data_IF_966145544856
#
_entry.id   IF_966145544856
#
_cell.length_a   1.000
_cell.length_b   1.000
_cell.length_c   1.000
_cell.angle_alpha   90.00
_cell.angle_beta   90.00
_cell.angle_gamma   90.00
#
_symmetry.space_group_name_H-M   'P 1'
#
loop_
_entity.id
_entity.type
_entity.pdbx_description
1 polymer ?
#
# COMPACT_ATOMS: atom_id res chain seq x y z
N UNK A 1 -13.73 -34.06 -26.70
CA UNK A 1 -14.27 -34.22 -25.30
C UNK A 1 -14.67 -33.00 -24.77
N UNK A 2 -15.94 -32.19 -24.85
CA UNK A 2 -16.61 -30.81 -24.10
C UNK A 2 -16.48 -31.29 -22.69
N UNK A 3 -15.99 -30.61 -21.92
CA UNK A 3 -15.89 -30.32 -20.21
C UNK A 3 -17.25 -29.29 -20.28
N UNK A 4 -18.20 -29.95 -19.61
CA UNK A 4 -19.47 -28.70 -18.86
C UNK A 4 -18.70 -28.10 -17.89
N UNK A 5 -19.31 -26.85 -18.10
CA UNK A 5 -18.52 -26.45 -16.77
C UNK A 5 -20.10 -26.04 -16.16
N UNK A 6 -19.98 -26.74 -14.91
CA UNK A 6 -21.22 -26.57 -13.74
C UNK A 6 -21.23 -25.41 -12.77
N UNK A 7 -19.76 -24.66 -12.45
CA UNK A 7 -19.74 -24.23 -11.55
C UNK A 7 -18.66 -23.15 -11.99
N UNK A 8 -18.75 -22.03 -11.50
CA UNK A 8 -17.56 -20.98 -11.96
C UNK A 8 -17.82 -20.19 -12.87
N UNK A 9 -17.20 -18.82 -13.60
CA UNK A 9 -16.78 -18.62 -14.81
C UNK A 9 -16.02 -19.01 -15.43
N UNK A 10 -15.73 -18.75 -16.89
CA UNK A 10 -14.89 -19.43 -17.77
C UNK A 10 -13.78 -18.55 -17.27
N UNK A 11 -12.79 -19.18 -17.42
CA UNK A 11 -11.23 -18.54 -17.56
C UNK A 11 -10.87 -18.05 -18.84
N UNK A 12 -10.70 -16.28 -19.10
CA UNK A 12 -10.35 -16.18 -19.69
C UNK A 12 -11.75 -15.43 -21.15
N UNK A 13 -12.54 -15.49 -20.22
CA UNK A 13 -13.58 -14.66 -20.78
C UNK A 13 -13.61 -13.21 -20.32
N UNK A 14 -14.15 -11.89 -21.24
CA UNK A 14 -14.35 -10.97 -20.80
C UNK A 14 -15.06 -10.76 -19.94
N UNK A 15 -16.21 -11.74 -19.85
CA UNK A 15 -17.27 -10.98 -19.29
C UNK A 15 -17.51 -11.81 -18.04
N UNK A 16 -16.49 -12.72 -18.02
CA UNK A 16 -16.52 -13.61 -16.18
C UNK A 16 -15.84 -12.87 -15.17
N UNK A 17 -15.32 -11.58 -15.56
CA UNK A 17 -14.66 -11.30 -14.60
C UNK A 17 -15.46 -9.37 -13.64
N UNK A 18 -16.12 -9.60 -15.02
CA UNK A 18 -17.62 -8.71 -14.74
C UNK A 18 -18.33 -9.51 -13.80
N UNK A 19 -19.19 -10.48 -14.27
CA UNK A 19 -20.04 -11.77 -13.60
C UNK A 19 -19.58 -11.84 -12.30
N UNK A 20 -18.49 -11.82 -11.89
CA UNK A 20 -17.59 -12.31 -10.53
C UNK A 20 -18.06 -11.32 -9.93
N UNK A 21 -17.45 -10.07 -10.18
CA UNK A 21 -17.47 -8.73 -9.09
C UNK A 21 -18.82 -8.48 -8.45
N UNK A 22 -19.73 -8.50 -9.87
CA UNK A 22 -20.86 -8.33 -9.31
C UNK A 22 -21.63 -8.90 -8.27
N UNK A 23 -21.18 -10.43 -8.43
CA UNK A 23 -21.86 -11.04 -7.72
C UNK A 23 -21.41 -10.68 -6.06
N UNK A 24 -19.60 -11.00 -6.20
CA UNK A 24 -18.83 -10.96 -4.78
C UNK A 24 -19.35 -9.66 -4.56
N UNK A 25 -19.13 -8.31 -4.70
CA UNK A 25 -19.39 -6.81 -4.39
C UNK A 25 -20.61 -7.33 -3.19
N UNK A 26 -21.47 -7.56 -2.97
CA UNK A 26 -22.68 -8.22 -2.24
C UNK A 26 -22.39 -8.55 -1.02
N UNK A 27 -20.92 -9.30 -0.85
CA UNK A 27 -20.70 -9.14 0.45
C UNK A 27 -20.16 -8.05 1.47
N UNK A 28 -19.72 -7.38 0.67
CA UNK A 28 -19.69 -5.91 1.74
C UNK A 28 -20.86 -5.66 2.40
N UNK A 29 -21.83 -5.66 1.93
CA UNK A 29 -23.11 -5.36 2.64
C UNK A 29 -23.62 -6.59 3.39
N UNK A 30 -22.74 -7.40 3.58
CA UNK A 30 -23.26 -7.99 5.20
C UNK A 30 -22.30 -7.90 6.42
N UNK A 31 -21.28 -6.61 6.28
CA UNK A 31 -20.84 -6.13 7.63
C UNK A 31 -21.00 -5.45 8.52
N UNK A 32 -21.44 -5.73 9.71
CA UNK A 32 -21.86 -5.31 10.65
C UNK A 32 -21.72 -3.84 10.97
N UNK A 33 -22.74 -3.20 11.60
CA UNK A 33 -22.39 -1.76 12.09
C UNK A 33 -20.81 -1.89 12.72
N UNK A 34 -20.48 -0.58 12.60
CA UNK A 34 -18.74 -0.41 12.99
C UNK A 34 -17.36 -0.87 12.72
N UNK A 35 -17.66 -2.00 11.51
CA UNK A 35 -16.85 -2.66 10.95
C UNK A 35 -17.11 -2.50 9.02
N UNK A 36 -15.94 -1.66 8.78
CA UNK A 36 -15.65 -1.68 7.48
C UNK A 36 -14.62 -2.74 6.40
N UNK A 37 -15.32 -2.52 5.57
CA UNK A 37 -14.44 -3.34 4.35
C UNK A 37 -13.98 -2.86 3.17
N UNK A 38 -12.91 -3.78 2.61
CA UNK A 38 -12.85 -3.32 0.66
C UNK A 38 -12.66 -4.73 0.38
N UNK A 39 -13.21 -4.58 -0.95
CA UNK A 39 -13.20 -6.04 -2.06
C UNK A 39 -12.55 -5.38 -3.76
N UNK A 40 -11.31 -5.86 -3.80
CA UNK A 40 -10.43 -6.26 -5.02
C UNK A 40 -10.10 -7.20 -5.47
N UNK A 41 -11.22 -7.25 -6.29
CA UNK A 41 -11.38 -8.43 -7.40
C UNK A 41 -11.55 -9.88 -5.99
N UNK A 42 -10.85 -10.94 -5.45
CA UNK A 42 -11.28 -11.90 -4.80
C UNK A 42 -10.40 -11.73 -3.21
N UNK A 43 -9.34 -10.28 -3.14
CA UNK A 43 -8.65 -9.84 -2.02
C UNK A 43 -9.91 -9.20 -1.43
N UNK A 44 -10.60 -9.45 -0.02
CA UNK A 44 -11.35 -9.07 0.64
C UNK A 44 -10.47 -8.70 1.77
N UNK A 45 -10.74 -7.35 2.68
CA UNK A 45 -9.77 -7.03 3.28
C UNK A 45 -11.37 -6.10 4.30
N UNK A 46 -11.22 -7.06 5.89
CA UNK A 46 -12.21 -5.84 6.79
C UNK A 46 -11.21 -5.26 7.82
N UNK A 47 -11.81 -4.66 8.47
CA UNK A 47 -11.26 -3.76 9.80
C UNK A 47 -12.19 -3.17 10.89
N UNK A 48 -11.70 -2.89 12.00
CA UNK A 48 -12.65 -2.41 13.33
C UNK A 48 -11.55 -1.70 14.07
N UNK A 49 -11.77 -0.11 14.42
CA UNK A 49 -11.17 0.18 14.97
C UNK A 49 -12.03 0.55 16.88
N UNK A 50 -10.88 0.31 18.06
CA UNK A 50 -11.98 0.76 19.23
C UNK A 50 -10.66 0.08 20.58
N UNK A 51 -11.46 1.25 21.62
CA UNK A 51 -10.23 1.36 22.33
C UNK A 51 -10.26 -0.66 23.67
N UNK A 52 -11.48 -0.71 23.56
CA UNK A 52 -11.56 -2.02 23.83
C UNK A 52 -11.28 -3.41 22.94
N UNK A 53 -10.44 -3.95 23.41
CA UNK A 53 -10.09 -5.14 22.97
C UNK A 53 -11.14 -6.47 22.28
N UNK A 54 -11.70 -6.69 23.52
CA UNK A 54 -13.16 -7.40 23.54
C UNK A 54 -13.91 -6.85 22.43
N UNK A 55 -14.38 -5.72 22.64
CA UNK A 55 -15.64 -5.02 21.64
C UNK A 55 -15.03 -5.35 19.97
N UNK A 56 -13.56 -4.82 19.85
CA UNK A 56 -13.10 -5.65 18.77
C UNK A 56 -13.06 -6.71 17.93
N UNK A 57 -12.45 -7.76 19.08
CA UNK A 57 -12.59 -9.43 18.58
C UNK A 57 -14.10 -9.29 18.25
N UNK A 58 -14.93 -8.98 19.22
CA UNK A 58 -16.54 -9.56 18.55
C UNK A 58 -16.72 -9.12 17.78
N UNK A 59 -16.40 -7.92 17.45
CA UNK A 59 -17.37 -7.03 16.10
C UNK A 59 -16.47 -7.78 14.73
N UNK A 60 -15.13 -7.89 15.06
CA UNK A 60 -14.56 -8.90 13.74
C UNK A 60 -14.96 -10.10 13.49
N UNK A 61 -14.96 -10.38 15.03
CA UNK A 61 -15.65 -12.16 14.66
C UNK A 61 -17.22 -12.43 14.29
N UNK A 62 -18.15 -11.53 15.10
CA UNK A 62 -19.56 -11.00 13.87
C UNK A 62 -19.48 -11.12 12.67
N UNK A 63 -18.40 -10.17 12.02
CA UNK A 63 -18.14 -9.61 11.23
C UNK A 63 -18.00 -10.95 10.19
N UNK A 64 -16.71 -11.78 10.41
CA UNK A 64 -16.37 -13.27 9.75
C UNK A 64 -17.43 -14.28 9.70
N UNK A 65 -17.69 -14.34 10.85
CA UNK A 65 -19.35 -15.09 10.82
C UNK A 65 -20.68 -15.13 9.83
N UNK A 66 -21.07 -13.91 9.59
CA UNK A 66 -21.59 -13.45 8.31
C UNK A 66 -21.42 -13.19 7.10
N UNK A 67 -19.87 -13.36 6.69
CA UNK A 67 -19.16 -13.27 5.32
C UNK A 67 -19.05 -14.67 5.00
N UNK A 68 -18.85 -15.57 6.19
CA UNK A 68 -19.11 -17.24 5.71
C UNK A 68 -20.23 -17.70 5.46
N UNK A 69 -21.22 -17.42 6.31
CA UNK A 69 -22.22 -17.53 5.72
C UNK A 69 -23.59 -17.23 4.77
N UNK A 70 -22.59 -16.05 4.46
CA UNK A 70 -23.40 -14.95 2.92
C UNK A 70 -21.98 -16.08 1.36
N UNK A 71 -21.43 -16.16 2.03
CA UNK A 71 -20.36 -17.12 1.34
C UNK A 71 -20.98 -18.69 1.17
N UNK A 72 -21.54 -19.41 1.96
CA UNK A 72 -21.76 -20.55 1.94
C UNK A 72 -23.07 -20.49 1.14
N UNK A 73 -23.81 -19.67 1.73
CA UNK A 73 -25.43 -19.26 0.61
C UNK A 73 -25.10 -18.69 -1.06
N UNK A 74 -24.06 -18.15 -1.12
CA UNK A 74 -23.93 -18.10 -2.32
C UNK A 74 -22.92 -18.23 -3.57
N UNK A 75 -22.20 -19.55 -2.89
CA UNK A 75 -21.41 -20.72 -3.43
C UNK A 75 -19.57 -20.23 -3.06
N UNK A 76 -19.47 -19.12 -2.61
CA UNK A 76 -18.46 -18.85 -2.27
C UNK A 76 -17.80 -19.36 -1.12
N UNK A 77 -16.22 -20.58 -1.28
CA UNK A 77 -15.36 -20.62 0.09
C UNK A 77 -14.12 -19.57 0.33
N UNK A 78 -13.90 -19.02 1.30
CA UNK A 78 -13.07 -18.22 2.15
C UNK A 78 -12.45 -19.17 2.43
N UNK A 79 -10.95 -19.09 1.77
CA UNK A 79 -9.71 -19.87 1.87
C UNK A 79 -9.00 -19.54 3.43
N UNK A 80 -9.83 -19.82 4.45
CA UNK A 80 -8.86 -19.99 5.79
C UNK A 80 -7.25 -19.91 6.08
N UNK A 81 -6.34 -20.76 4.58
CA UNK A 81 -5.24 -21.11 5.08
C UNK A 81 -4.72 -19.56 4.31
N UNK A 82 -5.62 -18.27 3.60
CA UNK A 82 -5.01 -17.48 2.99
C UNK A 82 -5.39 -15.79 3.71
N UNK A 83 -6.23 -16.59 4.75
CA UNK A 83 -6.92 -15.67 5.56
C UNK A 83 -5.52 -14.99 6.94
N UNK A 84 -5.56 -14.10 6.84
CA UNK A 84 -4.71 -13.65 8.30
C UNK A 84 -5.39 -12.32 9.06
N UNK A 85 -4.72 -12.35 10.08
CA UNK A 85 -5.20 -10.79 10.79
C UNK A 85 -3.98 -10.06 11.01
N UNK A 86 -3.85 -8.55 10.99
CA UNK A 86 -3.09 -7.64 11.33
C UNK A 86 -3.36 -6.88 12.60
N UNK A 87 -3.04 -6.70 13.76
CA UNK A 87 -3.29 -6.14 14.96
C UNK A 87 -2.34 -5.28 15.14
N UNK A 88 -3.27 -3.75 14.61
CA UNK A 88 -2.34 -2.30 14.43
C UNK A 88 -2.52 -2.37 16.47
N UNK A 89 -1.31 -2.04 16.82
CA UNK A 89 -1.44 -1.00 18.11
C UNK A 89 -0.05 -0.83 18.34
N UNK A 90 -0.13 0.74 18.80
CA UNK A 90 1.39 1.50 18.95
C UNK A 90 1.53 1.11 20.60
N UNK A 91 0.63 0.82 21.81
CA UNK A 91 0.92 0.42 23.25
C UNK A 91 1.18 -0.93 23.16
N UNK A 92 2.61 -1.29 23.46
CA UNK A 92 2.96 -2.50 23.88
C UNK A 92 1.90 -3.03 25.42
N UNK A 93 1.78 -4.50 25.27
CA UNK A 93 1.40 -5.50 26.29
C UNK A 93 -0.20 -4.59 27.28
N UNK A 94 -0.88 -3.90 26.32
CA UNK A 94 -2.19 -3.60 27.36
C UNK A 94 -3.12 -4.90 27.13
N UNK A 95 -3.34 -5.91 26.25
CA UNK A 95 -4.30 -6.68 25.92
C UNK A 95 -3.58 -7.62 24.95
N UNK A 96 -3.94 -8.82 25.23
CA UNK A 96 -3.74 -10.17 24.00
C UNK A 96 -3.99 -9.92 22.77
N UNK A 97 -3.65 -10.77 21.79
CA UNK A 97 -4.33 -10.77 20.72
C UNK A 97 -5.49 -11.15 20.27
N UNK A 98 -6.13 -10.56 19.41
CA UNK A 98 -7.77 -11.30 19.16
C UNK A 98 -7.96 -12.45 19.22
N UNK A 99 -8.49 -13.08 19.08
CA UNK A 99 -8.83 -14.69 18.65
C UNK A 99 -10.12 -14.92 17.95
N UNK A 100 -10.05 -14.67 16.52
CA UNK A 100 -10.78 -15.33 15.38
C UNK A 100 -10.65 -16.16 14.69
N UNK A 101 -11.83 -16.44 14.54
CA UNK A 101 -12.03 -18.16 13.65
C UNK A 101 -12.74 -17.68 12.58
N UNK A 102 -12.37 -18.96 11.80
CA UNK A 102 -12.58 -18.74 10.62
C UNK A 102 -13.16 -20.38 9.98
N UNK A 103 -14.00 -20.95 9.94
CA UNK A 103 -14.68 -22.26 9.60
C UNK A 103 -14.05 -23.06 10.39
N UNK A 104 -14.21 -22.99 12.09
CA UNK A 104 -13.56 -23.33 13.97
C UNK A 104 -12.05 -22.83 13.07
N UNK A 105 -11.20 -23.20 12.49
CA UNK A 105 -9.71 -22.99 12.09
C UNK A 105 -9.62 -21.44 12.57
N UNK A 106 -8.51 -20.89 13.60
CA UNK A 106 -7.85 -20.00 14.31
C UNK A 106 -7.38 -19.37 13.04
N UNK A 107 -7.81 -17.78 12.88
CA UNK A 107 -7.16 -17.12 11.98
C UNK A 107 -5.96 -16.37 12.68
N UNK A 108 -4.42 -16.45 11.87
CA UNK A 108 -3.47 -16.00 12.47
C UNK A 108 -3.01 -15.06 12.81
N UNK A 109 -2.73 -14.30 14.26
CA UNK A 109 -2.16 -12.97 13.82
C UNK A 109 -1.04 -13.03 13.73
N UNK A 110 -0.53 -12.19 12.72
CA UNK A 110 0.66 -12.32 11.61
C UNK A 110 1.32 -10.64 11.85
N UNK A 111 2.92 -10.17 12.21
CA UNK A 111 3.32 -9.16 12.34
C UNK A 111 3.32 -8.42 11.04
N UNK A 112 3.51 -8.92 10.27
CA UNK A 112 2.90 -8.07 8.26
C UNK A 112 2.82 -9.18 7.62
N UNK A 113 1.61 -8.75 6.60
CA UNK A 113 1.19 -9.16 5.73
C UNK A 113 1.14 -8.37 4.07
N UNK A 114 0.59 -8.92 3.48
CA UNK A 114 1.29 -8.47 2.08
C UNK A 114 -0.23 -8.61 1.52
N UNK A 115 -0.90 -7.02 0.95
CA UNK A 115 -1.95 -6.85 0.63
C UNK A 115 -2.28 -6.05 -0.57
N UNK A 116 -2.51 -5.77 -1.67
CA UNK A 116 -2.79 -5.29 -2.95
C UNK A 116 -1.00 -4.69 -3.47
N UNK A 117 -0.14 -5.90 -3.25
CA UNK A 117 1.08 -5.83 -3.44
C UNK A 117 2.17 -5.27 -2.42
N UNK A 118 1.55 -4.47 -1.45
CA UNK A 118 2.09 -3.69 -0.50
C UNK A 118 2.33 -4.37 0.80
N UNK A 119 3.28 -4.48 1.71
CA UNK A 119 3.45 -5.19 2.76
C UNK A 119 3.51 -4.35 4.05
N UNK A 120 2.48 -4.23 4.92
CA UNK A 120 2.02 -3.74 6.01
C UNK A 120 2.22 -4.70 7.01
N UNK A 121 3.55 -3.67 8.17
CA UNK A 121 3.58 -4.42 9.52
C UNK A 121 2.86 -3.91 10.82
N UNK A 122 2.59 -4.29 11.67
CA UNK A 122 1.39 -4.12 12.93
C UNK A 122 2.22 -2.76 13.25
N UNK A 123 3.32 -2.28 13.03
CA UNK A 123 3.66 -0.83 13.47
C UNK A 123 3.53 0.54 12.17
N UNK A 124 3.05 -0.40 11.20
CA UNK A 124 2.75 0.89 9.88
C UNK A 124 4.21 1.69 9.61
N UNK A 125 5.67 0.74 9.68
CA UNK A 125 6.80 1.58 9.76
C UNK A 125 7.32 1.29 8.42
N UNK A 126 6.47 0.44 7.50
CA UNK A 126 6.99 -0.20 6.06
C UNK A 126 8.44 -1.02 5.55
N UNK A 127 9.21 -0.88 7.34
CA UNK A 127 10.46 -1.39 7.21
C UNK A 127 10.33 -2.73 6.10
N UNK A 128 9.77 -3.73 6.15
CA UNK A 128 9.72 -5.20 6.07
C UNK A 128 9.56 -4.85 4.26
N UNK A 129 8.74 -4.22 3.85
CA UNK A 129 8.35 -4.00 2.65
C UNK A 129 8.94 -3.17 1.77
N UNK A 130 9.91 -1.99 2.16
CA UNK A 130 10.88 -1.49 1.92
C UNK A 130 12.49 -2.58 1.35
N UNK A 131 12.56 -3.51 2.73
CA UNK A 131 13.58 -4.32 2.14
C UNK A 131 12.99 -5.17 1.27
N UNK A 132 12.09 -5.91 0.75
CA UNK A 132 11.07 -6.48 -0.21
C UNK A 132 11.56 -6.03 -1.03
N UNK A 133 11.30 -4.46 -1.44
CA UNK A 133 10.61 -3.77 -2.66
C UNK A 133 13.29 -3.73 -3.26
N UNK A 134 14.04 -3.20 -2.36
CA UNK A 134 14.84 -3.33 -2.08
C UNK A 134 15.17 -4.61 -3.04
N UNK A 135 15.29 -6.20 -2.28
CA UNK A 135 15.65 -7.35 -2.72
C UNK A 135 14.77 -7.67 -3.95
N UNK A 136 13.88 -7.18 -4.78
CA UNK A 136 13.18 -7.30 -5.95
C UNK A 136 14.20 -6.39 -7.00
N UNK A 137 13.90 -5.47 -6.72
CA UNK A 137 14.71 -4.28 -7.39
C UNK A 137 16.20 -4.94 -7.43
N UNK A 138 16.95 -4.94 -6.90
CA UNK A 138 18.15 -5.30 -6.66
C UNK A 138 18.22 -7.08 -7.55
N UNK A 139 17.50 -7.47 -8.05
CA UNK A 139 17.37 -8.70 -8.78
C UNK A 139 17.00 -8.31 -10.66
N UNK A 140 16.79 -7.05 -10.52
CA UNK A 140 15.65 -6.21 -11.58
C UNK A 140 17.70 -5.92 -12.00
N UNK A 141 18.24 -5.16 -11.26
CA UNK A 141 19.45 -4.41 -11.83
C UNK A 141 20.14 -5.42 -12.43
N UNK A 142 20.15 -6.41 -11.82
CA UNK A 142 21.15 -7.79 -12.91
C UNK A 142 20.88 -7.65 -14.40
N UNK A 143 19.66 -7.76 -14.75
CA UNK A 143 19.20 -7.67 -16.20
C UNK A 143 20.18 -6.45 -16.51
N UNK A 144 20.20 -5.22 -15.97
CA UNK A 144 20.28 -3.90 -16.51
C UNK A 144 22.00 -4.13 -16.65
N UNK A 145 22.43 -4.82 -15.65
CA UNK A 145 24.16 -5.33 -15.86
C UNK A 145 24.42 -6.11 -16.87
N UNK A 146 23.88 -6.96 -17.11
CA UNK A 146 23.62 -8.28 -18.38
C UNK A 146 23.66 -7.49 -19.50
N UNK A 147 22.76 -6.03 -19.87
CA UNK A 147 22.34 -5.55 -20.97
C UNK A 147 23.35 -4.23 -20.96
N UNK A 148 24.29 -4.13 -20.15
CA UNK A 148 24.97 -2.69 -20.10
C UNK A 148 26.70 -3.03 -20.38
N UNK A 149 26.75 -4.40 -21.07
CA UNK A 149 27.80 -4.91 -20.98
C UNK A 149 28.89 -3.96 -22.12
N UNK A 150 30.38 -4.05 -21.94
CA UNK A 150 31.04 -3.14 -23.16
C UNK A 150 31.15 -3.05 -24.33
N UNK A 151 31.69 -4.45 -24.55
CA UNK A 151 30.97 -5.14 -26.34
C UNK A 151 29.73 -5.49 -26.97
N UNK A 152 28.79 -5.80 -26.49
CA UNK A 152 27.27 -5.58 -26.68
C UNK A 152 26.28 -5.40 -26.68
N UNK A 153 26.57 -4.18 -25.23
CA UNK A 153 25.95 -3.02 -24.16
C UNK A 153 24.88 -2.57 -25.43
N UNK A 154 23.79 -2.52 -24.83
CA UNK A 154 22.08 -1.56 -25.30
C UNK A 154 22.75 -0.06 -25.13
N UNK A 155 22.59 0.90 -26.14
CA UNK A 155 22.07 2.11 -25.74
C UNK A 155 21.84 3.13 -24.64
N UNK A 156 22.53 3.56 -24.05
CA UNK A 156 22.19 4.38 -23.10
C UNK A 156 20.42 4.42 -22.80
N UNK A 157 19.76 4.87 -24.00
CA UNK A 157 18.46 5.29 -24.16
C UNK A 157 17.64 4.08 -24.26
N UNK A 158 17.93 2.73 -24.06
CA UNK A 158 17.33 1.80 -23.72
C UNK A 158 17.74 1.55 -22.74
N UNK A 159 18.53 1.70 -21.91
CA UNK A 159 18.81 0.89 -20.61
C UNK A 159 18.43 1.88 -20.13
N UNK A 160 18.19 2.97 -20.15
CA UNK A 160 16.96 3.79 -19.19
C UNK A 160 15.58 3.52 -19.18
N UNK A 161 15.44 3.40 -20.58
CA UNK A 161 13.83 2.81 -20.63
C UNK A 161 13.90 1.52 -19.86
N UNK A 162 14.56 0.68 -20.08
CA UNK A 162 14.78 -0.80 -19.44
C UNK A 162 14.66 -0.77 -17.43
N UNK A 163 15.09 0.15 -17.03
CA UNK A 163 15.40 1.13 -16.00
C UNK A 163 13.97 1.25 -15.05
N UNK A 164 13.43 2.59 -15.82
CA UNK A 164 12.15 2.78 -15.97
C UNK A 164 10.82 1.79 -16.13
N UNK A 165 11.16 1.03 -16.85
CA UNK A 165 10.40 0.10 -16.88
C UNK A 165 10.02 -1.58 -16.05
N UNK A 166 11.45 -1.80 -15.78
CA UNK A 166 11.83 -2.97 -14.53
C UNK A 166 12.06 -2.65 -12.94
N UNK A 167 12.57 -1.46 -12.84
CA UNK A 167 12.87 -1.07 -11.49
C UNK A 167 12.35 0.06 -10.96
N UNK A 168 11.87 1.62 -11.62
CA UNK A 168 11.58 2.66 -11.61
C UNK A 168 9.64 2.37 -11.11
N UNK A 169 9.01 1.55 -11.73
CA UNK A 169 7.59 0.78 -12.05
C UNK A 169 7.61 0.36 -10.63
N UNK A 170 8.43 -0.51 -10.05
CA UNK A 170 8.17 -0.84 -8.86
C UNK A 170 8.18 -0.12 -7.51
N UNK A 171 9.49 1.12 -7.63
CA UNK A 171 9.42 2.11 -6.91
C UNK A 171 8.64 3.30 -7.00
N UNK A 172 7.69 3.36 -7.99
CA UNK A 172 6.46 3.78 -7.75
C UNK A 172 5.11 3.20 -7.06
N UNK A 173 4.84 2.02 -7.16
CA UNK A 173 3.92 1.30 -6.98
C UNK A 173 3.78 1.67 -5.53
N UNK A 174 2.82 2.28 -4.61
CA UNK A 174 2.50 1.88 -3.44
C UNK A 174 3.22 3.24 -2.84
N UNK A 175 3.84 3.75 -3.73
CA UNK A 175 5.11 5.20 -3.01
C UNK A 175 4.21 6.11 -1.87
N UNK A 176 2.63 5.97 -2.53
CA UNK A 176 2.60 7.11 -1.51
C UNK A 176 1.78 6.20 -0.50
N UNK A 177 1.54 5.16 -0.23
CA UNK A 177 0.90 4.92 0.78
C UNK A 177 3.09 4.44 2.01
N UNK A 178 3.81 3.85 1.37
CA UNK A 178 4.95 3.32 1.70
C UNK A 178 5.71 5.04 2.16
N UNK A 179 5.47 5.59 1.24
CA UNK A 179 6.27 7.00 1.02
C UNK A 179 6.39 7.67 2.86
N UNK A 180 5.50 7.31 3.46
CA UNK A 180 5.35 7.72 4.81
C UNK A 180 6.30 7.46 5.78
N UNK A 181 7.34 6.24 5.66
CA UNK A 181 7.88 5.88 5.60
C UNK A 181 9.03 6.73 7.01
N UNK A 182 9.76 6.33 7.67
CA UNK A 182 10.61 7.12 7.88
C UNK A 182 12.07 7.31 6.75
N UNK A 183 12.56 8.53 6.59
CA UNK A 183 13.80 8.94 5.45
C UNK A 183 14.77 7.76 5.96
N UNK A 184 15.24 7.74 6.65
CA UNK A 184 16.25 6.31 6.75
C UNK A 184 16.16 5.06 6.39
N UNK A 185 14.48 4.61 6.62
CA UNK A 185 14.21 3.51 5.79
C UNK A 185 14.16 3.86 4.55
N UNK A 186 13.47 4.69 3.45
CA UNK A 186 13.22 5.32 2.46
C UNK A 186 15.10 5.08 1.60
N UNK A 187 16.04 5.85 2.32
CA UNK A 187 17.12 6.05 1.76
C UNK A 187 17.64 4.17 1.56
N UNK A 188 17.11 3.36 1.86
CA UNK A 188 17.70 2.08 1.10
C UNK A 188 17.62 1.62 -0.11
N UNK A 189 15.98 2.53 -0.34
CA UNK A 189 15.92 2.30 -2.08
C UNK A 189 16.72 3.48 -2.68
N UNK A 190 17.15 4.97 -2.71
CA UNK A 190 17.99 5.50 -2.98
C UNK A 190 19.32 4.50 -4.00
N UNK A 191 19.88 4.14 -2.94
CA UNK A 191 20.87 2.85 -3.45
C UNK A 191 20.73 1.86 -4.46
N UNK A 192 19.72 1.54 -4.52
CA UNK A 192 19.23 0.58 -5.97
C UNK A 192 18.56 1.81 -6.86
N UNK A 193 18.03 3.03 -7.11
CA UNK A 193 17.85 4.14 -7.56
C UNK A 193 19.41 4.57 -8.60
N UNK A 194 20.45 5.05 -7.56
CA UNK A 194 21.68 5.54 -7.95
C UNK A 194 22.66 4.50 -9.01
N UNK A 195 22.10 2.99 -8.34
CA UNK A 195 23.18 1.74 -9.31
C UNK A 195 22.33 1.97 -10.27
N UNK A 196 21.18 2.00 -10.30
CA UNK A 196 20.19 1.81 -11.70
C UNK A 196 21.09 2.68 -12.82
N UNK A 197 20.89 3.90 -12.72
CA UNK A 197 21.09 5.08 -12.91
C UNK A 197 22.47 5.04 -13.92
N UNK A 198 23.76 4.54 -12.87
CA UNK A 198 24.96 4.71 -13.04
C UNK A 198 24.88 3.67 -13.92
N UNK A 199 24.71 2.39 -14.09
CA UNK A 199 24.55 1.20 -15.35
C UNK A 199 23.85 1.66 -16.77
N UNK A 200 22.75 2.21 -16.34
CA UNK A 200 22.18 2.74 -17.61
C UNK A 200 22.87 4.23 -18.34
N UNK A 201 23.80 4.91 -17.51
CA UNK A 201 24.59 5.60 -18.29
C UNK A 201 26.08 5.53 -18.51
N UNK A 202 26.53 3.92 -17.93
CA UNK A 202 28.01 3.47 -17.94
C UNK A 202 28.48 4.38 -17.45
N UNK A 203 28.50 4.87 -15.95
CA UNK A 203 28.95 5.62 -15.44
C UNK A 203 29.60 5.34 -14.36
N UNK A 204 30.98 5.57 -13.78
CA UNK A 204 31.78 5.27 -12.83
C UNK A 204 30.87 4.83 -11.39
N UNK A 205 30.98 4.07 -10.60
CA UNK A 205 30.91 3.92 -9.23
C UNK A 205 30.91 5.08 -8.42
N UNK A 206 31.61 6.03 -8.74
CA UNK A 206 32.29 7.55 -7.58
C UNK A 206 31.14 8.53 -8.69
N UNK A 207 31.04 8.78 -9.46
CA UNK A 207 30.58 9.63 -10.47
C UNK A 207 29.47 10.50 -9.12
N UNK A 208 29.52 11.61 -9.03
CA UNK A 208 28.40 12.52 -8.68
C UNK A 208 27.36 12.53 -8.80
N UNK A 209 26.38 11.57 -7.61
CA UNK A 209 24.76 11.76 -7.67
C UNK A 209 23.55 12.98 -8.61
N UNK A 210 24.46 13.97 -8.33
CA UNK A 210 23.67 15.45 -9.00
C UNK A 210 24.01 15.06 -10.66
N UNK A 211 25.61 14.95 -11.01
CA UNK A 211 25.57 14.68 -12.62
C UNK A 211 24.80 13.71 -12.93
N UNK A 212 24.38 12.86 -12.23
CA UNK A 212 23.66 11.49 -13.19
C UNK A 212 22.40 12.07 -13.11
N UNK A 213 21.59 12.46 -12.05
CA UNK A 213 20.32 12.75 -12.23
C UNK A 213 20.09 13.79 -13.50
N UNK A 214 20.77 14.73 -13.95
CA UNK A 214 20.78 15.58 -15.21
C UNK A 214 21.24 14.80 -16.18
N UNK A 215 22.33 13.89 -16.54
CA UNK A 215 22.66 13.20 -17.56
C UNK A 215 21.39 11.88 -18.03
N UNK A 216 20.83 11.75 -16.71
CA UNK A 216 19.99 10.71 -16.87
C UNK A 216 18.47 10.92 -17.48
N UNK A 217 18.28 12.42 -16.98
CA UNK A 217 16.96 13.03 -16.98
C UNK A 217 16.15 12.61 -16.23
N UNK A 218 16.50 12.08 -15.24
CA UNK A 218 16.15 11.78 -13.77
C UNK A 218 16.09 12.73 -12.69
N UNK A 219 14.80 12.55 -11.56
CA UNK A 219 14.85 13.53 -10.22
C UNK A 219 15.43 12.22 -8.94
N UNK A 220 15.39 12.66 -8.25
CA UNK A 220 15.72 11.85 -6.59
C UNK A 220 14.30 11.02 -6.70
N UNK A 221 14.68 9.84 -6.12
CA UNK A 221 13.31 9.34 -5.32
C UNK A 221 12.27 9.84 -4.21
N UNK A 222 13.03 11.28 -3.51
CA UNK A 222 12.02 11.77 -2.92
C UNK A 222 11.12 12.92 -3.44
N UNK A 223 11.70 13.74 -4.60
CA UNK A 223 11.10 14.26 -5.23
C UNK A 223 10.13 13.46 -6.32
N UNK A 224 10.42 12.33 -6.40
CA UNK A 224 9.52 11.90 -7.41
C UNK A 224 7.89 11.43 -6.49
N UNK A 225 8.28 10.70 -5.08
CA UNK A 225 7.56 10.23 -4.00
C UNK A 225 6.80 11.72 -4.21
N UNK A 226 6.95 12.33 -4.06
CA UNK A 226 6.54 14.16 -3.62
C UNK A 226 5.00 14.34 -4.67
N UNK A 227 6.13 14.18 -5.84
CA UNK A 227 5.40 14.53 -7.61
C UNK A 227 3.96 13.01 -7.10
N UNK A 228 4.41 12.30 -6.98
CA UNK A 228 3.29 11.27 -7.14
C UNK A 228 2.34 11.18 -6.03
N UNK A 229 2.81 11.98 -4.85
CA UNK A 229 1.73 11.60 -4.04
C UNK A 229 1.04 13.00 -3.97
N UNK A 230 1.38 14.07 -5.01
CA UNK A 230 0.55 15.56 -5.25
C UNK A 230 -0.44 15.20 -6.29
N UNK A 231 0.03 14.15 -7.05
CA UNK A 231 -0.93 13.69 -8.51
C UNK A 231 -2.26 12.98 -7.66
N UNK A 232 -1.57 12.46 -6.93
CA UNK A 232 -2.80 11.57 -6.52
C UNK A 232 -3.38 12.40 -5.46
N UNK A 233 -3.10 13.32 -4.64
CA UNK A 233 -3.65 14.11 -3.86
C UNK A 233 -4.87 14.97 -4.71
N UNK A 234 -4.09 15.86 -5.56
CA UNK A 234 -5.16 16.41 -6.49
C UNK A 234 -5.90 15.59 -6.91
N UNK A 235 -5.60 14.42 -7.94
CA UNK A 235 -7.19 13.56 -8.07
C UNK A 235 -8.24 13.43 -7.52
N UNK A 236 -7.80 13.06 -5.84
CA UNK A 236 -8.70 13.00 -4.60
C UNK A 236 -9.66 14.16 -4.71
N UNK A 237 -8.94 15.27 -4.50
CA UNK A 237 -9.53 16.70 -4.50
C UNK A 237 -10.28 17.53 -5.79
N UNK A 238 -10.05 16.76 -6.87
CA UNK A 238 -10.86 16.98 -7.78
C UNK A 238 -12.08 16.36 -7.98
N UNK A 239 -12.61 15.19 -7.18
CA UNK A 239 -13.33 14.24 -7.45
C UNK A 239 -13.93 14.12 -5.65
N UNK A 240 -15.06 15.07 -5.72
CA UNK A 240 -16.12 15.29 -4.32
C UNK A 240 -16.31 13.98 -3.84
N UNK A 241 -16.95 13.54 -5.08
CA UNK A 241 -17.37 12.02 -4.82
C UNK A 241 -16.38 10.72 -4.42
N UNK A 242 -15.28 11.03 -4.15
CA UNK A 242 -14.22 10.09 -3.95
C UNK A 242 -14.43 9.50 -2.59
N UNK A 243 -14.28 8.08 -2.14
CA UNK A 243 -14.70 7.87 -0.47
C UNK A 243 -13.77 8.41 0.61
N UNK A 244 -12.33 8.91 -0.36
CA UNK A 244 -11.28 9.42 1.02
C UNK A 244 -10.80 11.06 0.84
N UNK A 245 -11.65 11.82 -0.46
CA UNK A 245 -11.94 12.84 -0.16
C UNK A 245 -12.33 13.94 0.86
N UNK A 246 -13.20 13.56 1.79
CA UNK A 246 -13.66 13.90 2.97
C UNK A 246 -12.12 13.88 4.03
N UNK A 247 -11.75 13.19 4.28
CA UNK A 247 -10.84 12.44 5.19
C UNK A 247 -9.44 13.28 4.58
N UNK A 248 -9.31 13.32 3.65
CA UNK A 248 -7.87 14.04 2.62
C UNK A 248 -7.74 15.00 2.97
N UNK A 249 -8.97 15.75 2.56
CA UNK A 249 -8.45 17.33 2.65
C UNK A 249 -8.95 17.99 4.30
N UNK A 250 -10.25 17.38 4.79
CA UNK A 250 -10.21 17.55 6.38
C UNK A 250 -9.38 16.60 7.14
N UNK A 251 -8.28 16.46 6.89
CA UNK A 251 -7.51 15.70 8.25
C UNK A 251 -6.99 15.65 9.44
N UNK A 252 -8.23 14.71 10.13
CA UNK A 252 -8.67 14.76 11.44
C UNK A 252 -7.68 14.64 12.41
N UNK A 253 -7.17 15.01 13.90
CA UNK A 253 -6.54 14.82 14.41
C UNK A 253 -5.23 15.73 14.28
N UNK A 254 -4.93 16.98 13.69
CA UNK A 254 -4.32 17.77 12.90
C UNK A 254 -3.45 18.52 15.09
N UNK A 255 -3.99 18.78 16.00
CA UNK A 255 -3.54 18.69 17.29
C UNK A 255 -3.11 17.87 17.21
N UNK A 256 -2.83 16.39 17.52
CA UNK A 256 -2.35 15.11 17.95
C UNK A 256 -0.90 15.16 17.36
N UNK A 257 -1.20 15.39 15.51
CA UNK A 257 0.23 15.48 14.87
C UNK A 257 1.07 16.30 15.38
N UNK A 258 0.84 17.71 15.58
CA UNK A 258 1.67 19.18 16.30
C UNK A 258 1.83 18.97 17.53
N UNK A 259 1.34 17.54 18.46
CA UNK A 259 2.26 17.56 19.92
C UNK A 259 2.74 16.23 19.94
N UNK A 260 3.04 15.22 18.96
CA UNK A 260 3.32 14.06 18.90
C UNK A 260 4.35 13.74 17.39
N UNK A 261 5.49 14.26 17.42
CA UNK A 261 6.26 14.40 16.20
C UNK A 261 6.33 13.09 15.68
N UNK A 262 6.69 12.05 16.50
CA UNK A 262 6.94 10.62 16.46
C UNK A 262 6.03 10.00 15.67
N UNK A 263 4.57 10.38 15.55
CA UNK A 263 3.60 10.26 14.61
C UNK A 263 3.73 9.75 13.03
N UNK A 264 3.63 8.69 12.76
CA UNK A 264 3.66 8.49 11.58
C UNK A 264 2.37 9.43 10.15
N UNK A 265 2.77 10.77 9.82
CA UNK A 265 1.86 12.03 9.80
C UNK A 265 0.63 10.74 8.96
N UNK A 266 -0.86 11.37 8.53
CA UNK A 266 -2.05 11.03 7.72
C UNK A 266 -1.63 10.85 6.26
N UNK A 267 -1.86 10.76 5.68
CA UNK A 267 -1.78 11.38 3.91
C UNK A 267 -2.10 12.27 3.75
N UNK A 268 -3.22 13.12 4.40
CA UNK A 268 -3.74 14.67 4.23
C UNK A 268 -2.35 15.47 4.80
N UNK A 269 -1.94 15.03 5.72
CA UNK A 269 -1.14 15.83 6.48
C UNK A 269 0.36 15.86 6.20
N UNK A 270 0.77 14.56 5.36
CA UNK A 270 1.98 14.59 4.51
C UNK A 270 1.58 15.46 3.65
N UNK A 271 0.91 15.82 2.52
CA UNK A 271 0.44 16.25 1.49
C UNK A 271 0.70 18.13 2.31
N UNK A 272 0.06 18.09 3.16
CA UNK A 272 0.20 19.89 3.85
C UNK A 272 1.98 20.32 3.99
N UNK A 273 2.41 19.18 4.43
CA UNK A 273 3.98 19.51 4.68
C UNK A 273 4.79 19.85 3.36
N UNK A 274 4.16 19.02 2.64
CA UNK A 274 4.78 19.18 0.74
C UNK A 274 4.30 20.70 -0.02
N UNK A 275 3.25 21.10 0.24
CA UNK A 275 2.39 22.35 -0.14
C UNK A 275 3.41 23.50 0.57
N UNK A 276 3.18 23.40 2.36
CA UNK A 276 4.09 24.78 2.62
C UNK A 276 5.23 24.56 2.07
N UNK A 277 6.12 23.69 2.18
CA UNK A 277 7.14 23.81 1.37
C UNK A 277 7.44 24.09 0.04
N UNK A 278 6.28 24.19 -0.24
CA UNK A 278 6.16 25.09 -1.76
C UNK A 278 5.71 26.21 -1.85
N UNK A 279 5.90 26.62 -0.94
CA UNK A 279 4.68 28.01 -0.52
C UNK A 279 3.60 27.93 -1.51
N UNK A 280 2.45 27.05 -1.19
CA UNK A 280 1.10 26.95 -2.11
C UNK A 280 0.16 26.66 -0.81
N UNK A 281 -0.78 27.65 -0.92
CA UNK A 281 -1.81 28.00 0.32
C UNK A 281 -2.35 26.48 0.25
N UNK A 282 -2.32 25.98 1.32
CA UNK A 282 -3.20 24.81 1.99
C UNK A 282 -4.43 24.81 2.56
N UNK A 283 -4.78 23.79 3.17
CA UNK A 283 -6.51 23.55 3.40
C UNK A 283 -5.75 23.73 5.23
N UNK A 284 -7.55 24.17 5.75
CA UNK A 284 -7.20 24.56 7.45
C UNK A 284 -7.16 23.85 8.09
N UNK A 285 -6.08 23.75 9.03
CA UNK A 285 -6.29 22.03 9.89
C UNK A 285 -7.39 22.54 10.81
N UNK A 286 -7.94 21.36 10.84
CA UNK A 286 -9.16 21.21 11.59
C UNK A 286 -8.39 20.89 13.26
N UNK A 287 -9.02 21.82 14.24
CA UNK A 287 -8.66 21.44 15.70
C UNK A 287 -9.72 20.60 15.92
N UNK A 288 -10.07 19.23 16.38
CA UNK A 288 -10.69 18.59 17.13
C UNK A 288 -10.86 18.99 18.45
N UNK A 289 -11.96 19.05 19.30
CA UNK A 289 -12.26 19.20 20.44
C UNK A 289 -12.31 18.08 20.83
N UNK A 290 -11.67 17.39 22.33
CA UNK A 290 -11.46 16.34 22.98
C UNK A 290 -12.20 15.20 22.58
N UNK A 291 -11.47 14.30 21.52
CA UNK A 291 -11.88 13.05 21.44
C UNK A 291 -10.25 12.37 20.88
N UNK A 292 -9.71 11.46 21.69
CA UNK A 292 -8.58 10.99 21.29
C UNK A 292 -8.85 9.71 20.84
N UNK A 293 -7.84 9.70 19.73
CA UNK A 293 -8.13 8.60 18.37
C UNK A 293 -8.67 7.25 19.17
N UNK A 294 -9.09 6.89 18.67
CA UNK A 294 -9.13 5.14 18.57
C UNK A 294 -7.95 4.48 18.30
#
# INVERSE_FOLDING_TARGET
>A
MFFYQEEGVPQGSVLSVILFIIKINAVIKQLPIGVNGSLFVDDLEIHCSGEDMGFVERKLQEAVNKISEWGKKNGFQISSQKTVAIHFCRRLGLHLDPKLLLHDCTIPIVRDAKYLGLIFDSKLTFKPHVNYLKRKCTKSLNIIKMLSGTSYGADTCTLLKVYKALIRSKLDYGCVVYGSSSKSVLKALDTVHHQGLRLSLGAFRTSPIQSIYVLSNESSLELRRERLTLNTFLKIKSNSSHPMHYKVINPIYGSLFSLRLSFTPTFGFSVGGILRNLNVNDFPILEKVDEFPP
#
